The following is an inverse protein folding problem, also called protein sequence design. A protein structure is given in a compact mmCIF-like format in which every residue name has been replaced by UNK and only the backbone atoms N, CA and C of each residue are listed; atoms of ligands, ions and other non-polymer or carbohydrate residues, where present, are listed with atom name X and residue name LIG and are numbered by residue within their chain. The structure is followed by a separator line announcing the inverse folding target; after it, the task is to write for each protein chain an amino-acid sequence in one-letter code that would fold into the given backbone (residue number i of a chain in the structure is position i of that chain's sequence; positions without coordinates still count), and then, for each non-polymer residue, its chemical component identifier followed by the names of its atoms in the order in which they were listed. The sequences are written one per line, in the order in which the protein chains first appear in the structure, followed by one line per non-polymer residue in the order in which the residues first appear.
data_IF_766822839123
#
_entry.id   IF_766822839123
#
_cell.length_a   1.000
_cell.length_b   1.000
_cell.length_c   1.000
_cell.angle_alpha   90.00
_cell.angle_beta   90.00
_cell.angle_gamma   90.00
#
_symmetry.space_group_name_H-M   'P 1'
#
loop_
_entity.id
_entity.type
_entity.pdbx_description
1 polymer ?
#
# COMPACT_ATOMS: atom_id res chain seq x y z
N UNK A 1 40.06 3.66 -10.53
CA UNK A 1 39.21 2.91 -9.98
C UNK A 1 37.43 3.28 -9.04
N UNK A 2 36.71 4.03 -10.13
CA UNK A 2 35.64 4.82 -9.80
C UNK A 2 34.72 3.98 -9.10
N UNK A 3 34.37 4.00 -7.80
CA UNK A 3 33.42 3.26 -7.00
C UNK A 3 31.86 4.11 -7.75
N UNK A 4 31.18 3.08 -7.96
CA UNK A 4 29.64 3.77 -8.38
C UNK A 4 29.07 3.54 -6.60
N UNK A 5 28.60 4.99 -6.05
CA UNK A 5 28.21 4.83 -4.91
C UNK A 5 26.43 4.96 -5.61
N UNK A 6 26.27 3.83 -4.50
CA UNK A 6 24.64 3.71 -4.95
C UNK A 6 23.91 4.88 -3.80
N UNK A 7 23.34 5.89 -3.77
CA UNK A 7 22.54 6.60 -2.99
C UNK A 7 20.91 6.33 -2.83
N UNK A 8 20.73 5.83 -1.91
CA UNK A 8 19.11 5.61 -1.48
C UNK A 8 19.10 6.52 -0.23
N UNK A 9 17.87 7.29 -0.75
CA UNK A 9 17.11 8.23 -0.02
C UNK A 9 15.27 7.77 0.60
N UNK A 10 15.42 6.83 1.29
CA UNK A 10 13.88 6.75 1.79
C UNK A 10 13.23 7.59 2.10
N UNK A 11 13.04 8.69 2.23
CA UNK A 11 12.27 9.81 2.84
C UNK A 11 11.33 10.49 1.48
N UNK A 12 12.05 9.82 0.74
CA UNK A 12 11.34 9.75 -0.72
C UNK A 12 10.02 9.09 -0.81
N UNK A 13 9.67 8.05 -0.22
CA UNK A 13 8.71 7.24 -0.33
C UNK A 13 7.56 7.85 0.22
N UNK A 14 7.82 8.44 1.58
CA UNK A 14 6.95 9.47 2.09
C UNK A 14 6.58 10.87 1.88
N UNK A 15 7.83 11.54 0.83
CA UNK A 15 7.85 12.80 0.41
C UNK A 15 6.65 13.27 -0.48
N UNK A 16 6.22 14.50 -0.67
CA UNK A 16 5.35 14.99 -2.11
C UNK A 16 6.17 14.59 -3.14
N UNK A 17 5.40 14.05 -3.70
CA UNK A 17 5.91 13.72 -5.53
C UNK A 17 6.29 14.60 -6.19
N UNK A 18 5.72 15.99 -5.84
CA UNK A 18 6.25 17.07 -6.78
C UNK A 18 7.25 17.83 -6.18
N UNK A 19 8.14 17.18 -5.13
CA UNK A 19 9.15 17.81 -4.95
C UNK A 19 10.65 16.77 -5.37
N UNK A 20 10.18 15.56 -5.79
CA UNK A 20 10.94 14.46 -6.50
C UNK A 20 11.17 14.80 -7.69
N UNK A 21 12.58 15.69 -8.25
CA UNK A 21 12.73 15.99 -9.52
C UNK A 21 12.77 14.72 -10.66
N UNK A 22 11.73 14.31 -11.09
CA UNK A 22 11.02 13.75 -12.37
C UNK A 22 11.50 11.97 -12.92
N UNK A 23 12.43 11.77 -11.24
CA UNK A 23 12.57 10.22 -11.47
C UNK A 23 11.56 9.44 -11.33
N UNK A 24 10.51 8.97 -11.92
CA UNK A 24 9.47 7.72 -11.71
C UNK A 24 10.40 6.63 -11.34
N UNK A 25 10.62 6.55 -9.63
CA UNK A 25 10.87 5.40 -9.24
C UNK A 25 9.45 4.39 -9.25
N UNK A 26 10.18 3.76 -10.00
CA UNK A 26 8.57 2.37 -9.92
C UNK A 26 8.64 1.98 -8.57
N UNK A 27 8.12 2.27 -7.53
CA UNK A 27 7.44 1.95 -6.06
C UNK A 27 6.47 1.13 -5.98
N UNK A 28 6.39 -0.11 -5.45
CA UNK A 28 5.15 -1.02 -5.03
C UNK A 28 5.13 -0.85 -3.88
N UNK A 29 3.80 -0.79 -2.92
CA UNK A 29 3.74 -0.64 -1.69
C UNK A 29 3.21 -2.32 -1.16
N UNK A 30 3.96 -3.44 -0.55
CA UNK A 30 3.00 -4.46 0.41
C UNK A 30 2.54 -4.44 1.11
N UNK A 31 1.45 -4.99 1.47
CA UNK A 31 0.78 -4.60 2.85
C UNK A 31 0.89 -5.93 3.48
N UNK A 32 1.41 -6.38 4.21
CA UNK A 32 1.43 -7.61 4.82
C UNK A 32 0.34 -7.62 6.21
N UNK A 33 0.06 -9.05 6.77
CA UNK A 33 -1.13 -9.07 7.51
C UNK A 33 -0.73 -8.74 9.18
N UNK A 34 -0.48 -7.02 9.47
CA UNK A 34 -0.16 -6.21 10.36
C UNK A 34 -1.57 -5.40 10.50
N UNK A 35 -1.55 -5.39 11.73
CA UNK A 35 -2.89 -3.86 12.07
C UNK A 35 -2.33 -2.42 11.73
N UNK A 36 -2.82 -1.78 10.86
CA UNK A 36 -3.20 -0.62 10.55
C UNK A 36 -3.57 0.46 11.07
N UNK A 37 -4.19 -0.07 12.13
CA UNK A 37 -5.04 1.17 12.90
C UNK A 37 -4.66 1.96 13.41
N UNK A 38 -3.30 2.39 14.16
CA UNK A 38 -2.11 3.41 14.61
C UNK A 38 -1.15 3.67 13.20
N UNK A 39 -1.91 3.62 12.11
CA UNK A 39 -0.94 4.28 11.27
C UNK A 39 -1.55 5.56 10.75
N UNK A 40 -0.63 6.49 11.23
CA UNK A 40 -1.17 7.80 10.24
C UNK A 40 -2.23 8.22 8.98
N UNK A 41 -3.04 8.23 8.76
CA UNK A 41 -3.80 8.63 7.55
C UNK A 41 -3.35 9.22 6.27
N UNK A 42 -2.16 10.34 6.92
CA UNK A 42 -1.66 11.22 6.06
C UNK A 42 -0.08 10.35 5.29
N UNK A 43 -0.29 9.73 6.35
CA UNK A 43 1.61 8.92 5.68
C UNK A 43 1.26 7.79 5.29
N UNK A 44 0.22 7.18 5.55
CA UNK A 44 -0.55 5.53 4.43
C UNK A 44 -1.10 6.82 3.23
N UNK A 45 -1.46 7.30 3.64
CA UNK A 45 -1.96 8.47 1.69
C UNK A 45 -1.39 8.41 0.70
N UNK A 46 0.14 9.06 1.85
CA UNK A 46 1.45 9.09 0.79
C UNK A 46 2.14 8.07 0.35
N UNK A 47 2.27 6.92 0.51
CA UNK A 47 2.73 5.19 0.39
C UNK A 47 1.12 5.21 -0.49
N UNK A 48 0.54 5.24 -0.08
CA UNK A 48 -0.69 4.62 -1.38
C UNK A 48 -0.30 5.62 -2.32
N UNK A 49 -0.51 6.95 -2.38
CA UNK A 49 -0.39 7.52 -3.99
C UNK A 49 0.94 7.53 -5.00
N UNK A 50 2.19 7.39 -3.94
CA UNK A 50 3.51 7.46 -4.33
C UNK A 50 3.80 5.49 -5.26
N UNK A 51 2.93 5.09 -4.76
CA UNK A 51 2.92 3.39 -5.11
C UNK A 51 2.09 3.64 -6.75
N UNK A 52 2.95 2.24 -7.81
CA UNK A 52 2.21 2.35 -8.88
C UNK A 52 1.52 1.19 -8.70
N UNK A 53 1.62 0.14 -7.56
CA UNK A 53 1.16 -1.36 -7.74
C UNK A 53 0.76 -1.24 -5.91
N UNK A 54 -0.15 -1.51 -5.90
CA UNK A 54 -0.51 -2.26 -4.22
C UNK A 54 -1.11 -3.66 -3.93
N UNK A 55 -0.11 -4.47 -3.26
CA UNK A 55 -0.39 -5.56 -3.38
C UNK A 55 -0.56 -6.20 -1.30
N UNK A 56 -1.84 -7.14 -1.14
CA UNK A 56 -2.13 -7.26 0.21
C UNK A 56 -1.21 -8.70 0.02
N UNK A 57 -1.04 -9.15 1.07
CA UNK A 57 -0.29 -10.28 1.71
C UNK A 57 -1.58 -11.40 1.95
N UNK A 58 -2.15 -11.74 1.97
CA UNK A 58 -3.95 -12.70 2.01
C UNK A 58 -4.08 -11.96 3.39
N UNK A 59 -4.27 -12.39 4.81
CA UNK A 59 -4.77 -11.46 5.45
C UNK A 59 -4.57 -10.20 5.70
N UNK A 60 -3.95 -9.16 5.39
CA UNK A 60 -3.50 -8.03 5.04
C UNK A 60 -4.62 -7.69 4.41
N UNK A 61 -5.46 -8.12 3.01
CA UNK A 61 -6.57 -7.43 2.99
C UNK A 61 -7.75 -7.32 4.24
N UNK A 62 -7.91 -8.16 4.77
CA UNK A 62 -8.71 -7.79 6.00
C UNK A 62 -8.17 -6.30 6.87
N UNK A 63 -7.01 -6.11 6.68
CA UNK A 63 -6.36 -5.08 7.62
C UNK A 63 -6.37 -4.03 7.02
N UNK A 64 -6.57 -4.19 5.26
CA UNK A 64 -6.72 -2.64 4.80
C UNK A 64 -8.07 -2.63 4.12
N UNK A 65 -9.13 -3.57 4.92
CA UNK A 65 -10.42 -3.25 4.90
C UNK A 65 -10.92 -2.78 6.05
N UNK A 66 -10.62 -3.52 7.07
CA UNK A 66 -10.51 -1.94 8.40
C UNK A 66 -10.08 -0.94 8.38
N UNK A 67 -8.46 -0.78 7.89
CA UNK A 67 -7.90 0.03 7.98
C UNK A 67 -8.94 1.16 7.34
N UNK A 68 -9.43 1.32 5.37
CA UNK A 68 -9.97 2.03 4.79
C UNK A 68 -11.63 2.19 5.29
N UNK A 69 -12.67 1.42 6.10
CA UNK A 69 -13.58 1.58 7.33
C UNK A 69 -13.53 2.50 8.12
N UNK A 70 -12.63 2.59 9.30
CA UNK A 70 -12.26 3.25 9.93
C UNK A 70 -11.99 4.86 9.31
N UNK A 71 -11.05 4.77 8.16
CA UNK A 71 -10.41 6.16 8.16
C UNK A 71 -11.66 6.35 6.38
N UNK A 72 -12.62 6.07 6.42
CA UNK A 72 -13.49 6.40 5.23
C UNK A 72 -12.61 6.45 4.16
N UNK A 73 -12.19 5.67 3.46
CA UNK A 73 -11.30 5.84 2.17
C UNK A 73 -11.62 4.24 1.77
N UNK A 74 -12.32 3.32 1.89
CA UNK A 74 -12.29 2.23 1.54
C UNK A 74 -12.90 2.27 -0.10
N UNK A 75 -13.57 3.03 -0.48
CA UNK A 75 -13.69 2.85 -1.92
C UNK A 75 -11.78 3.71 -3.16
N UNK A 76 -10.91 4.29 -2.19
CA UNK A 76 -10.02 4.70 -2.73
C UNK A 76 -9.23 3.83 -2.34
N UNK A 77 -9.32 3.09 -1.57
CA UNK A 77 -7.79 1.74 -1.00
C UNK A 77 -8.34 0.60 -1.75
N UNK A 78 -8.38 0.24 -2.81
CA UNK A 78 -8.49 -0.89 -3.96
C UNK A 78 -7.30 -1.47 -3.99
N UNK A 79 -6.48 -2.45 -3.57
CA UNK A 79 -5.26 -3.07 -3.92
C UNK A 79 -4.90 -3.66 -5.17
N UNK A 80 -4.30 -3.47 -5.98
CA UNK A 80 -4.06 -4.16 -7.48
C UNK A 80 -3.89 -5.84 -7.10
N UNK A 81 -4.07 -6.01 -5.85
CA UNK A 81 -3.75 -7.88 -5.80
C UNK A 81 -4.19 -8.03 -4.57
N UNK A 82 -4.71 -8.71 -3.99
CA UNK A 82 -4.63 -9.96 -2.74
C UNK A 82 -3.96 -10.96 -3.45
N UNK A 83 -2.98 -11.66 -2.72
CA UNK A 83 -2.60 -12.78 -3.28
C UNK A 83 -1.91 -13.96 -1.50
N UNK A 84 -1.87 -14.68 -2.23
CA UNK A 84 -1.13 -15.90 -0.93
C UNK A 84 -2.21 -17.00 -1.28
N UNK A 85 -2.02 -18.10 -0.14
CA UNK A 85 -3.43 -19.12 0.03
C UNK A 85 -4.60 -19.21 0.37
N UNK A 86 -4.54 -17.55 1.24
CA UNK A 86 -6.08 -17.11 1.47
C UNK A 86 -6.85 -17.77 2.39
N UNK A 87 -6.19 -18.41 2.97
CA UNK A 87 -6.49 -18.97 4.39
C UNK A 87 -6.74 -17.99 5.89
N UNK A 88 -6.44 -16.55 5.93
CA UNK A 88 -6.39 -15.70 6.57
C UNK A 88 -7.13 -14.64 6.04
N UNK A 89 -7.70 -14.53 4.69
CA UNK A 89 -8.67 -13.29 4.32
C UNK A 89 -10.30 -14.00 4.70
N UNK A 90 -10.71 -12.69 5.13
CA UNK A 90 -12.53 -13.73 5.66
C UNK A 90 -13.11 -13.31 4.52
N UNK A 91 -14.26 -13.75 5.29
CA UNK A 91 -15.01 -13.39 3.85
C UNK A 91 -15.78 -12.07 3.33
N UNK A 92 -15.96 -11.38 4.32
CA UNK A 92 -16.41 -10.12 4.70
C UNK A 92 -15.49 -8.91 3.48
N UNK A 93 -14.12 -9.35 3.64
CA UNK A 93 -13.09 -8.41 2.65
C UNK A 93 -13.22 -9.08 1.97
N UNK A 94 -13.45 -10.60 1.04
CA UNK A 94 -13.17 -11.20 0.19
C UNK A 94 -14.38 -10.41 -0.53
N UNK A 95 -15.70 -11.10 0.01
CA UNK A 95 -16.76 -10.05 -1.05
C UNK A 95 -16.63 -8.97 -1.15
N UNK A 96 -15.75 -8.06 -0.54
CA UNK A 96 -16.24 -6.47 -1.05
C UNK A 96 -15.08 -6.00 -2.02
N UNK A 97 -14.03 -6.51 -1.95
CA UNK A 97 -12.97 -6.80 -3.03
C UNK A 97 -12.85 -7.29 -4.27
N UNK A 98 -14.22 -8.57 -4.10
CA UNK A 98 -14.34 -8.95 -5.27
C UNK A 98 -15.39 -8.36 -6.21
N UNK A 99 -16.28 -7.93 -5.43
CA UNK A 99 -17.46 -6.90 -5.86
C UNK A 99 -16.61 -5.36 -6.57
N UNK A 100 -15.48 -4.95 -6.56
CA UNK A 100 -14.86 -4.16 -6.61
C UNK A 100 -14.32 -4.34 -8.42
N UNK A 101 -13.81 -5.55 -8.37
CA UNK A 101 -13.36 -5.68 -9.64
C UNK A 101 -13.74 -5.43 -10.92
#
# INVERSE_FOLDING_TARGET
MDSKVHEFNPSRLIGNILANNGSEERVALLILNYSLEKLDYKIFKRLWDNCKIRLCADGAGNRLFKYGDLNNCLERNLPTAIVGDLDSLNEESHDYYSGKV
#
